data_IF_943162954438
#
_entry.id   IF_943162954438
#
_cell.length_a   1.000
_cell.length_b   1.000
_cell.length_c   1.000
_cell.angle_alpha   90.00
_cell.angle_beta   90.00
_cell.angle_gamma   90.00
#
_symmetry.space_group_name_H-M   'P 1'
#
loop_
_entity.id
_entity.type
_entity.pdbx_description
1 polymer ?
#
# COMPACT_ATOMS: atom_id res chain seq x y z
N UNK A 1 -15.73 0.18 -8.60
CA UNK A 1 -16.28 -1.06 -8.49
C UNK A 1 -15.52 -1.99 -9.43
N UNK A 2 -16.25 -2.24 -10.82
CA UNK A 2 -15.37 -3.45 -11.45
C UNK A 2 -13.78 -2.60 -12.00
N UNK A 3 -13.96 -0.93 -12.06
CA UNK A 3 -12.38 -0.15 -11.98
C UNK A 3 -11.39 -0.68 -11.23
N UNK A 4 -11.73 -1.29 -9.85
CA UNK A 4 -10.52 -1.46 -8.76
C UNK A 4 -10.90 -2.76 -8.82
N UNK A 5 -11.84 -3.48 -9.08
CA UNK A 5 -11.00 -5.42 -9.45
C UNK A 5 -10.13 -5.52 -10.75
N UNK A 6 -10.46 -4.97 -11.74
CA UNK A 6 -9.64 -4.32 -12.89
C UNK A 6 -8.04 -3.91 -12.67
N UNK A 7 -8.13 -2.66 -11.60
CA UNK A 7 -6.78 -2.26 -11.40
C UNK A 7 -6.07 -3.46 -10.14
N UNK A 8 -6.78 -4.43 -9.02
CA UNK A 8 -6.03 -5.28 -8.70
C UNK A 8 -5.57 -6.12 -9.30
N UNK A 9 -6.42 -6.76 -10.17
CA UNK A 9 -5.91 -8.12 -11.23
C UNK A 9 -4.86 -7.90 -11.94
N UNK A 10 -4.80 -6.02 -12.86
CA UNK A 10 -3.49 -6.02 -13.02
C UNK A 10 -2.43 -5.68 -12.50
N UNK A 11 -2.31 -5.65 -11.43
CA UNK A 11 -1.30 -5.39 -10.55
C UNK A 11 -0.72 -6.24 -9.51
N UNK A 12 -1.67 -7.44 -9.21
CA UNK A 12 -1.44 -8.42 -8.74
C UNK A 12 -0.78 -9.84 -10.13
N UNK A 13 -0.48 -8.97 -10.90
CA UNK A 13 -0.27 -10.03 -12.25
C UNK A 13 -0.96 -11.49 -12.59
N UNK A 14 -2.40 -11.21 -11.78
CA UNK A 14 -3.14 -12.22 -12.41
C UNK A 14 -4.50 -11.67 -14.02
N UNK A 15 -3.71 -10.99 -14.56
CA UNK A 15 -4.40 -10.48 -15.98
C UNK A 15 -4.92 -11.73 -16.63
N UNK A 16 -3.25 -12.63 -16.71
CA UNK A 16 -3.79 -13.79 -17.66
C UNK A 16 -4.77 -14.90 -17.56
N UNK A 17 -5.06 -14.92 -16.15
CA UNK A 17 -6.26 -15.53 -15.31
C UNK A 17 -7.47 -15.00 -15.47
N UNK A 18 -7.84 -13.88 -15.19
CA UNK A 18 -9.11 -13.27 -14.76
C UNK A 18 -9.37 -12.63 -15.90
N UNK A 19 -8.73 -11.89 -17.11
CA UNK A 19 -8.85 -10.73 -17.82
C UNK A 19 -10.20 -11.38 -18.82
N UNK A 20 -10.62 -12.75 -18.95
CA UNK A 20 -11.46 -12.51 -19.82
C UNK A 20 -12.71 -12.71 -18.95
N UNK A 21 -12.97 -12.58 -17.68
CA UNK A 21 -13.94 -12.66 -16.99
C UNK A 21 -13.95 -11.58 -16.72
N UNK A 22 -13.16 -10.71 -16.93
CA UNK A 22 -13.27 -9.13 -16.61
C UNK A 22 -13.88 -8.03 -17.71
N UNK A 23 -13.19 -8.84 -18.95
CA UNK A 23 -13.76 -8.73 -20.19
C UNK A 23 -15.20 -9.03 -20.49
N UNK A 24 -15.98 -9.71 -19.94
CA UNK A 24 -17.26 -10.27 -20.03
C UNK A 24 -18.23 -9.47 -19.04
N UNK A 25 -17.50 -9.47 -18.05
CA UNK A 25 -18.36 -8.29 -16.74
C UNK A 25 -18.43 -6.93 -17.64
N UNK A 26 -17.82 -6.40 -18.19
CA UNK A 26 -17.12 -5.33 -18.76
C UNK A 26 -18.45 -4.66 -20.23
N UNK A 27 -18.25 -5.93 -20.67
CA UNK A 27 -19.21 -5.83 -22.00
C UNK A 27 -20.56 -6.18 -21.81
N UNK A 28 -21.05 -6.93 -21.13
CA UNK A 28 -22.34 -6.92 -19.99
C UNK A 28 -22.75 -5.96 -19.67
N UNK A 29 -22.21 -5.12 -18.60
CA UNK A 29 -22.34 -3.67 -18.03
C UNK A 29 -22.78 -2.83 -18.87
N UNK A 30 -21.82 -3.13 -20.30
CA UNK A 30 -22.04 -1.77 -21.44
C UNK A 30 -23.19 -2.21 -22.30
N UNK A 31 -23.95 -3.54 -22.24
CA UNK A 31 -24.91 -3.80 -23.27
C UNK A 31 -25.81 -3.53 -22.27
N UNK A 32 -25.93 -4.01 -21.11
CA UNK A 32 -27.43 -3.73 -20.48
C UNK A 32 -27.43 -2.62 -19.53
N UNK A 33 -26.86 -1.68 -20.03
CA UNK A 33 -27.04 -0.20 -19.36
C UNK A 33 -28.45 -0.01 -18.38
N UNK A 34 -29.29 -0.26 -19.31
CA UNK A 34 -31.03 0.03 -18.64
C UNK A 34 -31.71 -0.87 -17.75
N UNK A 35 -30.97 -2.29 -17.77
CA UNK A 35 -31.52 -3.28 -17.05
C UNK A 35 -31.06 -3.30 -15.85
N UNK A 36 -31.53 -2.81 -14.18
CA UNK A 36 -30.95 -2.91 -13.03
C UNK A 36 -31.29 -4.52 -13.06
N UNK A 37 -31.84 -5.07 -13.44
CA UNK A 37 -31.59 -6.93 -12.63
C UNK A 37 -30.51 -7.06 -13.40
N UNK A 38 -30.09 -7.23 -14.34
CA UNK A 38 -28.68 -7.57 -15.24
C UNK A 38 -27.71 -6.77 -14.32
N UNK A 39 -27.77 -5.58 -13.89
CA UNK A 39 -26.68 -4.91 -13.42
C UNK A 39 -26.14 -5.46 -12.09
N UNK A 40 -27.53 -5.48 -11.05
CA UNK A 40 -27.39 -6.23 -9.88
C UNK A 40 -26.86 -7.57 -10.23
N UNK A 41 -26.94 -8.76 -10.50
CA UNK A 41 -26.28 -10.28 -10.56
C UNK A 41 -25.23 -9.39 -11.00
N UNK A 42 -24.49 -8.59 -12.23
CA UNK A 42 -22.97 -8.83 -12.15
C UNK A 42 -22.66 -8.02 -10.69
N UNK A 43 -23.03 -7.13 -10.31
CA UNK A 43 -22.28 -6.77 -9.16
C UNK A 43 -21.95 -7.71 -7.75
N UNK A 44 -23.27 -8.48 -8.04
CA UNK A 44 -22.84 -9.72 -7.16
C UNK A 44 -22.32 -10.99 -7.11
N UNK A 45 -21.95 -11.01 -8.68
CA UNK A 45 -20.81 -11.96 -9.14
C UNK A 45 -19.27 -11.08 -8.81
N UNK A 46 -19.23 -9.93 -8.88
CA UNK A 46 -18.06 -9.48 -8.49
C UNK A 46 -17.64 -9.46 -7.36
N UNK A 47 -18.65 -9.51 -6.59
CA UNK A 47 -18.80 -9.30 -4.93
C UNK A 47 -18.21 -10.97 -4.29
N UNK A 48 -18.91 -11.51 -5.05
CA UNK A 48 -18.40 -12.77 -4.91
C UNK A 48 -17.13 -13.48 -5.43
N UNK A 49 -16.94 -13.26 -6.37
CA UNK A 49 -15.28 -13.10 -6.69
C UNK A 49 -14.21 -12.17 -5.61
N UNK A 50 -15.08 -11.40 -5.35
CA UNK A 50 -13.97 -10.50 -4.19
C UNK A 50 -14.05 -11.38 -3.05
N UNK A 51 -14.70 -12.14 -2.47
CA UNK A 51 -14.87 -13.09 -1.54
C UNK A 51 -13.66 -13.92 -1.58
N UNK A 52 -13.71 -14.82 -2.57
CA UNK A 52 -13.00 -16.04 -3.03
C UNK A 52 -11.99 -15.70 -3.19
N UNK A 53 -11.28 -14.74 -3.62
CA UNK A 53 -10.33 -14.29 -3.90
C UNK A 53 -9.43 -13.91 -2.60
N UNK A 54 -9.91 -13.21 -1.29
CA UNK A 54 -10.27 -13.38 0.17
C UNK A 54 -9.81 -14.27 1.01
N UNK A 55 -10.37 -14.96 0.90
CA UNK A 55 -10.26 -16.63 1.08
C UNK A 55 -9.33 -17.20 0.62
N UNK A 56 -8.78 -17.06 -0.41
CA UNK A 56 -7.24 -17.24 -1.62
C UNK A 56 -5.85 -16.72 -0.91
N UNK A 57 -6.07 -15.72 0.40
CA UNK A 57 -4.97 -15.11 1.07
C UNK A 57 -5.19 -13.39 0.31
N UNK A 58 -5.87 -12.82 -0.96
CA UNK A 58 -5.95 -11.72 -1.76
C UNK A 58 -6.71 -10.92 -0.89
N UNK A 59 -6.15 -9.94 -0.21
CA UNK A 59 -6.98 -8.46 0.07
C UNK A 59 -7.01 -7.49 -1.04
N UNK A 60 -8.44 -7.78 -1.57
CA UNK A 60 -8.74 -6.83 -2.98
C UNK A 60 -9.09 -5.48 -2.41
N UNK A 61 -8.94 -4.72 -1.35
CA UNK A 61 -9.35 -3.93 -0.97
C UNK A 61 -7.86 -3.08 -0.67
N UNK A 62 -6.84 -3.77 -0.26
CA UNK A 62 -5.09 -3.33 -0.33
C UNK A 62 -5.04 -3.80 -1.65
N UNK A 63 -5.69 -4.44 -2.99
CA UNK A 63 -5.33 -4.42 -4.49
C UNK A 63 -5.26 -2.97 -5.29
N UNK A 64 -6.18 -1.97 -4.40
CA UNK A 64 -5.85 -0.42 -5.20
C UNK A 64 -5.02 0.33 -4.34
N UNK A 65 -4.49 -0.17 -3.52
CA UNK A 65 -3.69 0.59 -2.69
C UNK A 65 -2.04 -0.08 -3.43
N UNK A 66 -1.44 1.06 -3.65
CA UNK A 66 0.08 0.25 -4.26
C UNK A 66 1.18 1.87 -3.33
N UNK A 67 2.32 0.61 -2.96
CA UNK A 67 3.53 1.93 -2.18
C UNK A 67 4.70 1.75 -3.64
N UNK A 68 4.59 2.78 -3.60
CA UNK A 68 6.11 3.45 -4.56
C UNK A 68 7.45 4.22 -3.87
N UNK A 69 8.45 4.04 -3.78
CA UNK A 69 9.45 4.16 -3.35
C UNK A 69 10.03 5.14 -4.20
N UNK A 70 10.24 6.46 -4.27
CA UNK A 70 10.95 7.08 -5.04
C UNK A 70 12.35 7.79 -4.37
N UNK A 71 12.97 8.31 -4.84
CA UNK A 71 14.73 8.74 -4.40
C UNK A 71 14.74 9.59 -2.98
N UNK A 72 15.47 10.49 -2.86
CA UNK A 72 15.32 11.42 -1.53
C UNK A 72 14.62 12.65 -2.36
N UNK A 73 14.00 13.13 -0.73
CA UNK A 73 13.36 14.25 -0.33
C UNK A 73 14.20 15.29 0.69
N UNK A 74 13.93 16.59 0.55
CA UNK A 74 14.31 17.56 1.19
C UNK A 74 13.66 18.09 2.13
N UNK A 75 13.20 19.08 2.84
CA UNK A 75 12.05 19.57 3.30
C UNK A 75 11.23 20.80 2.69
N UNK A 76 11.74 21.14 1.05
CA UNK A 76 10.49 21.46 0.73
C UNK A 76 9.67 20.57 -0.43
N UNK A 77 9.53 19.21 0.30
CA UNK A 77 8.62 18.08 0.24
C UNK A 77 7.31 18.50 1.29
N UNK A 78 7.27 19.13 2.53
CA UNK A 78 6.39 19.85 2.36
C UNK A 78 5.22 20.26 2.14
N UNK A 79 5.52 21.83 1.16
CA UNK A 79 4.91 21.90 0.08
C UNK A 79 4.48 21.61 -0.74
N UNK A 80 5.13 20.34 -1.08
CA UNK A 80 4.36 19.43 -2.26
C UNK A 80 3.24 18.41 -1.89
N UNK A 81 2.76 18.42 -0.31
CA UNK A 81 1.91 17.76 0.66
C UNK A 81 2.54 16.57 0.85
N UNK A 82 3.94 16.49 0.99
CA UNK A 82 4.20 15.34 1.79
C UNK A 82 4.31 15.25 3.75
N UNK A 83 4.57 14.62 4.36
CA UNK A 83 4.52 14.58 5.74
C UNK A 83 5.56 13.70 6.07
N UNK A 84 6.20 13.65 7.36
CA UNK A 84 7.39 13.43 7.61
C UNK A 84 6.82 11.92 8.52
N UNK A 85 7.71 10.95 8.28
CA UNK A 85 7.38 9.31 8.88
C UNK A 85 8.59 8.84 8.81
N UNK A 86 8.80 7.88 10.60
CA UNK A 86 9.76 6.97 10.60
C UNK A 86 9.21 5.95 10.21
N UNK A 87 9.88 4.68 9.62
CA UNK A 87 9.46 3.35 9.24
C UNK A 87 10.58 2.42 9.75
N UNK A 88 10.04 1.42 10.87
CA UNK A 88 10.70 0.72 10.92
C UNK A 88 10.43 -1.00 10.24
N UNK A 89 10.98 -1.57 9.74
CA UNK A 89 10.98 -3.11 8.91
C UNK A 89 11.72 -3.94 9.19
N UNK A 90 10.97 -5.00 10.07
CA UNK A 90 11.44 -6.48 10.26
C UNK A 90 11.70 -7.20 9.46
N UNK A 91 12.24 -8.08 9.41
CA UNK A 91 12.77 -9.01 7.71
C UNK A 91 11.28 -10.11 7.75
N UNK A 92 10.95 -10.46 8.74
CA UNK A 92 9.53 -11.58 8.95
C UNK A 92 7.99 -10.88 7.96
N UNK A 93 8.40 -9.61 7.95
CA UNK A 93 7.31 -8.55 7.09
C UNK A 93 7.01 -7.69 7.93
N UNK A 94 7.13 -7.58 9.33
CA UNK A 94 7.06 -6.73 10.35
C UNK A 94 6.48 -5.20 9.66
N UNK A 95 6.27 -4.16 10.13
CA UNK A 95 6.34 -2.89 10.06
C UNK A 95 5.75 -2.36 11.05
N UNK A 96 6.66 -0.53 12.10
CA UNK A 96 6.15 -0.25 12.29
C UNK A 96 6.53 1.34 12.14
N UNK A 97 5.24 2.21 12.40
CA UNK A 97 5.70 3.73 11.94
C UNK A 97 4.97 4.74 12.87
N UNK A 98 5.43 5.92 12.72
CA UNK A 98 4.93 7.25 13.17
C UNK A 98 5.17 8.06 12.01
N UNK A 99 4.24 9.14 12.13
CA UNK A 99 4.37 10.38 11.30
C UNK A 99 3.82 11.08 12.10
N UNK A 100 4.34 12.55 11.77
CA UNK A 100 4.17 13.75 12.12
C UNK A 100 4.29 15.11 11.76
N UNK A 101 4.69 16.34 12.55
CA UNK A 101 5.00 17.39 11.82
C UNK A 101 6.26 17.70 12.60
N UNK A 102 6.79 16.74 14.03
CA UNK A 102 8.24 17.14 13.87
C UNK A 102 9.39 17.31 13.20
N UNK A 103 10.67 17.23 13.59
CA UNK A 103 11.62 16.40 12.61
C UNK A 103 11.66 14.83 12.97
N UNK A 104 12.81 14.55 11.45
CA UNK A 104 12.80 12.97 11.58
C UNK A 104 13.20 12.51 12.89
N UNK A 105 14.56 13.33 13.41
CA UNK A 105 15.20 12.98 14.49
C UNK A 105 13.80 12.37 15.52
N UNK A 106 13.58 13.89 16.05
CA UNK A 106 12.38 13.42 17.02
C UNK A 106 11.10 12.40 17.24
N UNK A 107 11.01 12.43 15.92
CA UNK A 107 9.97 10.85 15.20
C UNK A 107 10.96 9.82 15.35
N UNK A 108 11.90 9.92 15.28
CA UNK A 108 12.55 8.30 15.57
C UNK A 108 12.70 8.07 16.81
N UNK A 109 13.07 9.48 17.84
CA UNK A 109 13.11 8.84 18.99
C UNK A 109 12.10 8.66 19.86
N UNK A 110 10.78 9.30 19.34
CA UNK A 110 9.63 9.08 19.88
C UNK A 110 8.77 7.35 19.45
N UNK A 111 9.38 7.77 18.12
CA UNK A 111 8.81 5.78 17.70
C UNK A 111 9.61 4.56 18.37
N UNK A 112 11.20 4.99 18.90
CA UNK A 112 12.02 4.32 19.96
C UNK A 112 11.30 4.26 21.18
N UNK A 113 11.10 5.16 21.85
CA UNK A 113 10.27 4.99 23.43
C UNK A 113 8.95 4.00 23.21
N UNK A 114 8.27 4.27 22.56
CA UNK A 114 7.00 3.42 22.15
C UNK A 114 7.41 1.70 22.18
N UNK A 115 8.49 1.78 21.41
CA UNK A 115 9.07 0.35 21.33
C UNK A 115 9.93 -0.17 22.69
N UNK A 116 10.34 0.53 23.23
CA UNK A 116 10.86 0.18 24.42
C UNK A 116 9.54 -0.35 25.56
N UNK A 117 8.21 -0.19 25.32
CA UNK A 117 7.26 -0.66 25.84
C UNK A 117 6.84 -2.05 25.44
N UNK A 118 7.06 -2.14 24.11
CA UNK A 118 6.16 -2.99 23.13
C UNK A 118 7.27 -3.81 22.16
N UNK A 119 8.74 -3.99 22.50
CA UNK A 119 9.27 -4.61 21.95
C UNK A 119 9.36 -5.61 20.70
N UNK A 120 9.59 -5.44 19.51
CA UNK A 120 9.68 -6.66 18.74
C UNK A 120 10.31 -7.17 18.78
N UNK A 121 9.65 -8.76 18.47
CA UNK A 121 10.65 -9.95 18.52
C UNK A 121 11.91 -10.04 17.59
N UNK A 122 11.94 -9.37 17.03
CA UNK A 122 12.85 -9.31 15.99
C UNK A 122 12.99 -7.84 15.57
N UNK A 123 14.97 -7.56 15.16
CA UNK A 123 15.65 -6.81 14.67
C UNK A 123 14.75 -5.74 13.97
N UNK A 124 15.13 -4.66 13.57
CA UNK A 124 14.03 -3.48 12.03
C UNK A 124 14.96 -2.94 12.15
N UNK A 125 15.24 -2.49 11.10
CA UNK A 125 15.78 -1.39 10.01
C UNK A 125 14.57 0.00 10.07
N UNK A 126 15.99 0.75 10.41
CA UNK A 126 14.85 2.17 10.56
C UNK A 126 15.04 3.14 9.77
N UNK A 127 13.98 3.33 8.92
CA UNK A 127 14.06 4.40 7.86
C UNK A 127 13.57 5.44 8.00
N UNK A 128 14.01 6.67 7.30
CA UNK A 128 14.00 7.89 7.50
C UNK A 128 13.07 8.48 6.11
N UNK A 129 11.62 8.83 6.38
CA UNK A 129 10.83 9.16 5.02
C UNK A 129 10.27 10.01 5.05
N UNK A 130 10.16 10.56 3.64
CA UNK A 130 8.90 11.50 3.13
C UNK A 130 7.83 10.30 2.87
N UNK A 131 6.61 10.88 3.24
CA UNK A 131 5.25 10.47 2.55
C UNK A 131 4.38 10.70 2.12
N UNK A 132 3.59 10.58 1.33
CA UNK A 132 2.14 11.46 0.94
C UNK A 132 0.81 9.95 0.22
N UNK A 133 0.01 10.33 0.59
CA UNK A 133 -1.13 9.66 -0.10
C UNK A 133 -1.79 10.39 -0.74
N UNK A 134 -1.89 9.25 -2.13
CA UNK A 134 -2.84 9.84 -3.50
C UNK A 134 -3.73 8.89 -3.84
N UNK A 135 -4.50 8.56 -4.44
CA UNK A 135 -5.39 7.60 -4.93
C UNK A 135 -5.03 6.50 -5.55
N UNK A 136 -4.97 5.70 -4.21
CA UNK A 136 -4.66 4.15 -4.52
C UNK A 136 -2.89 3.92 -4.89
N UNK A 137 -2.06 4.88 -3.81
CA UNK A 137 -0.49 5.21 -3.84
C UNK A 137 -0.24 5.49 -2.75
N UNK A 138 0.39 4.88 -1.86
CA UNK A 138 1.48 5.57 -0.74
C UNK A 138 2.43 5.95 -1.78
N UNK A 139 2.85 7.12 -1.94
CA UNK A 139 4.15 7.56 -2.36
C UNK A 139 5.35 7.67 -0.87
N UNK A 140 6.37 7.06 -0.78
CA UNK A 140 7.22 6.82 0.31
C UNK A 140 8.95 7.82 -0.39
N UNK A 141 9.61 8.90 0.03
CA UNK A 141 10.94 9.15 -0.49
C UNK A 141 12.05 9.29 0.77
N UNK A 142 13.22 8.98 0.70
CA UNK A 142 14.22 8.81 1.86
C UNK A 142 14.43 10.49 2.09
N UNK A 143 14.42 10.84 3.16
CA UNK A 143 14.99 12.07 4.07
C UNK A 143 16.21 11.79 3.43
N UNK A 144 16.61 13.58 3.89
CA UNK A 144 18.30 13.68 3.75
C UNK A 144 18.84 13.03 5.22
N UNK A 145 18.41 12.59 5.86
CA UNK A 145 18.94 11.53 7.26
C UNK A 145 18.91 10.13 6.94
N UNK A 146 18.14 10.00 5.49
CA UNK A 146 18.23 8.63 4.94
C UNK A 146 19.26 8.23 4.08
N UNK A 147 20.10 6.94 4.46
CA UNK A 147 21.54 6.40 4.05
C UNK A 147 21.09 6.06 2.74
N UNK A 148 21.92 6.17 1.65
CA UNK A 148 21.30 5.32 0.56
C UNK A 148 21.62 3.86 0.63
N UNK A 149 22.24 3.15 1.48
CA UNK A 149 22.72 1.53 1.77
C UNK A 149 20.80 1.55 2.44
N UNK A 150 20.71 2.01 3.57
CA UNK A 150 19.22 1.98 4.06
C UNK A 150 18.44 2.10 3.12
N UNK A 151 18.13 3.19 1.98
CA UNK A 151 17.21 3.45 1.03
C UNK A 151 16.94 1.78 0.34
N UNK A 152 17.81 1.19 -0.47
CA UNK A 152 18.24 0.21 -1.03
C UNK A 152 17.74 -0.80 -0.52
N UNK A 153 17.84 -1.02 1.12
CA UNK A 153 17.31 -2.28 1.47
C UNK A 153 15.99 -2.16 1.68
N UNK A 154 15.56 -0.40 2.38
CA UNK A 154 13.89 -0.42 1.80
C UNK A 154 13.35 -0.96 0.52
N UNK A 155 13.64 -0.57 -0.52
CA UNK A 155 13.48 -0.93 -1.75
C UNK A 155 13.37 -2.63 -1.79
N UNK A 156 14.17 -3.32 -1.69
CA UNK A 156 14.05 -4.51 -0.94
C UNK A 156 12.92 -5.60 -0.54
N UNK A 157 13.00 -4.51 0.72
CA UNK A 157 12.14 -4.70 1.34
C UNK A 157 10.83 -4.90 0.87
N UNK A 158 10.07 -3.58 0.35
CA UNK A 158 8.90 -3.64 0.06
C UNK A 158 8.39 -4.61 -1.09
N UNK A 159 9.74 -5.13 -1.97
CA UNK A 159 9.53 -6.07 -3.43
C UNK A 159 9.27 -7.06 -2.39
N UNK A 160 9.74 -7.88 -1.71
CA UNK A 160 9.53 -8.98 -0.45
C UNK A 160 7.82 -8.68 -0.33
N UNK A 161 7.82 -7.71 0.88
CA UNK A 161 6.71 -7.82 1.84
C UNK A 161 6.10 -6.81 1.53
N UNK A 162 5.51 -6.60 0.59
CA UNK A 162 4.86 -5.71 -0.68
C UNK A 162 3.19 -5.55 0.23
N UNK A 163 2.62 -6.70 -0.01
CA UNK A 163 1.24 -6.79 0.97
C UNK A 163 1.39 -6.19 2.34
N UNK A 164 2.67 -6.93 3.37
CA UNK A 164 2.19 -6.40 4.75
C UNK A 164 2.51 -4.76 4.67
N UNK A 165 3.58 -4.57 3.95
CA UNK A 165 3.65 -3.47 4.16
C UNK A 165 2.37 -2.40 3.41
N UNK A 166 1.46 -2.75 2.66
CA UNK A 166 -0.04 -1.90 2.24
C UNK A 166 -0.71 -2.04 3.37
N UNK A 167 -0.66 -3.36 3.75
CA UNK A 167 -1.60 -3.54 5.02
C UNK A 167 -1.48 -2.84 6.76
N UNK A 168 -0.20 -2.58 6.86
CA UNK A 168 0.40 -1.82 7.50
C UNK A 168 -0.06 -0.39 7.38
N UNK A 169 0.28 0.22 6.12
CA UNK A 169 -0.06 1.91 5.66
C UNK A 169 -0.95 1.42 5.53
N UNK A 170 -2.26 1.44 5.31
CA UNK A 170 -3.68 1.02 4.98
C UNK A 170 -4.43 2.29 5.37
N UNK A 171 -4.39 2.68 6.48
CA UNK A 171 -5.21 3.87 7.70
C UNK A 171 -3.83 4.60 7.78
N UNK A 172 -2.53 5.16 7.04
CA UNK A 172 -2.68 6.19 6.99
C UNK A 172 -3.09 7.23 6.45
N UNK A 173 -2.94 8.53 7.62
CA UNK A 173 -3.37 9.83 7.60
C UNK A 173 -2.92 11.12 6.75
#
# INVERSE_FOLDING_TARGET
MLSDTDRFVSRANLMERYEPVLRQWRASLQKHRLDNEKIHQIRDEIIAFRRARREEGWELRLGSLDIQLKGFRSDDAMGLGFRRMILMAGESGAVRYITGSANHIQLSEELRQQIQYSPHAEPMDTHYLWYRRMEGIIELAGADSQSKESHEHLKNYIDRHKSAMVKALYNIS
#
